data_IF_120078043899
#
_entry.id   IF_120078043899
#
_cell.length_a   1.000
_cell.length_b   1.000
_cell.length_c   1.000
_cell.angle_alpha   90.00
_cell.angle_beta   90.00
_cell.angle_gamma   90.00
#
_symmetry.space_group_name_H-M   'P 1'
#
loop_
_entity.id
_entity.type
_entity.pdbx_description
1 polymer ?
#
# COMPACT_ATOMS: atom_id res chain seq x y z
N UNK A 1 18.22 19.12 1.22
CA UNK A 1 19.05 18.68 -0.26
C UNK A 1 20.48 17.72 0.51
N UNK A 2 20.02 16.69 -0.49
CA UNK A 2 20.86 15.59 0.10
C UNK A 2 22.36 15.71 -0.57
N UNK A 3 23.38 15.36 -0.15
CA UNK A 3 24.87 15.75 -0.75
C UNK A 3 25.70 14.69 -0.07
N UNK A 4 26.98 14.31 -1.28
CA UNK A 4 27.88 13.33 -0.94
C UNK A 4 28.73 14.02 0.26
N UNK A 5 29.54 13.04 1.10
CA UNK A 5 30.64 13.23 1.80
C UNK A 5 31.35 13.36 1.05
N UNK A 6 32.23 14.01 1.81
CA UNK A 6 34.00 14.03 0.95
C UNK A 6 34.97 12.86 0.58
N UNK A 7 34.20 11.78 1.48
CA UNK A 7 35.60 10.48 1.46
C UNK A 7 34.94 9.81 0.48
N UNK A 8 33.50 9.57 0.15
CA UNK A 8 32.83 9.07 -1.02
C UNK A 8 33.44 8.80 -2.17
N UNK A 9 34.23 7.87 -2.53
CA UNK A 9 34.79 7.09 -3.94
C UNK A 9 33.31 6.96 -4.46
N UNK A 10 33.14 7.56 -5.44
CA UNK A 10 32.69 6.70 -6.65
C UNK A 10 31.99 7.64 -7.55
N UNK A 11 31.95 7.01 -9.03
CA UNK A 11 32.42 7.80 -10.28
C UNK A 11 30.64 8.61 -10.46
N UNK A 12 30.65 9.79 -11.10
CA UNK A 12 30.37 10.76 -11.38
C UNK A 12 28.61 10.33 -12.04
N UNK A 13 28.59 9.74 -12.83
CA UNK A 13 27.84 8.80 -13.44
C UNK A 13 26.48 8.21 -11.91
N UNK A 14 27.18 7.38 -11.77
CA UNK A 14 26.35 6.61 -10.35
C UNK A 14 26.37 7.86 -9.44
N UNK A 15 26.44 8.64 -9.28
CA UNK A 15 26.41 9.66 -8.29
C UNK A 15 24.61 10.19 -8.56
N UNK A 16 24.67 10.93 -10.16
CA UNK A 16 23.59 11.29 -10.51
C UNK A 16 22.34 10.48 -10.10
N UNK A 17 22.80 9.20 -10.55
CA UNK A 17 21.66 8.15 -10.54
C UNK A 17 21.30 7.90 -9.36
N UNK A 18 22.14 7.84 -8.02
CA UNK A 18 21.87 8.01 -6.99
C UNK A 18 20.64 8.50 -6.26
N UNK A 19 21.12 9.81 -6.89
CA UNK A 19 20.19 11.56 -6.58
C UNK A 19 19.14 11.41 -7.17
N UNK A 20 18.84 10.58 -8.30
CA UNK A 20 17.57 10.64 -9.13
C UNK A 20 16.69 9.75 -8.34
N UNK A 21 17.46 8.87 -7.90
CA UNK A 21 16.03 8.00 -6.80
C UNK A 21 15.91 8.35 -5.61
N UNK A 22 16.27 9.31 -4.91
CA UNK A 22 16.38 10.31 -3.82
C UNK A 22 15.09 11.20 -3.44
N UNK A 23 14.33 11.16 -2.71
CA UNK A 23 13.07 12.22 -2.60
C UNK A 23 13.95 13.82 -2.30
N UNK A 24 13.43 15.26 -2.75
CA UNK A 24 14.14 16.09 -2.76
C UNK A 24 13.81 16.90 -1.43
N UNK A 25 13.05 16.41 -0.89
CA UNK A 25 12.25 17.07 0.14
C UNK A 25 13.18 16.90 1.44
N UNK A 26 14.36 16.31 1.62
CA UNK A 26 14.74 15.67 2.90
C UNK A 26 16.52 16.18 2.53
N UNK A 27 16.98 16.72 4.42
CA UNK A 27 18.48 16.82 4.00
C UNK A 27 18.67 15.64 4.54
N UNK A 28 20.25 15.49 3.79
CA UNK A 28 20.89 13.78 4.47
C UNK A 28 22.29 14.43 3.27
N UNK A 29 23.16 12.76 4.14
CA UNK A 29 24.21 12.54 3.70
C UNK A 29 24.70 11.45 3.15
N UNK A 30 25.30 11.02 1.97
CA UNK A 30 25.31 10.28 1.65
C UNK A 30 27.09 9.54 2.05
N UNK A 31 26.65 8.73 2.80
CA UNK A 31 28.39 8.13 4.05
C UNK A 31 29.17 7.58 2.71
N UNK A 32 28.33 6.49 2.17
CA UNK A 32 29.03 5.37 2.02
C UNK A 32 28.75 5.00 0.22
N UNK A 33 29.25 4.42 -0.77
CA UNK A 33 28.80 3.95 -2.05
C UNK A 33 29.79 2.90 -2.18
N UNK A 34 29.11 1.80 -2.43
CA UNK A 34 29.58 0.44 -3.03
C UNK A 34 28.90 0.14 -4.45
N UNK A 35 29.69 0.21 -5.40
CA UNK A 35 29.23 -0.87 -6.77
C UNK A 35 29.24 -2.05 -7.08
N UNK A 36 28.65 -2.88 -7.35
CA UNK A 36 28.78 -3.96 -7.61
C UNK A 36 28.83 -4.36 -9.35
N UNK A 37 27.77 -3.48 -10.08
CA UNK A 37 27.65 -3.46 -11.92
C UNK A 37 27.09 -2.88 -11.85
N UNK A 38 27.02 -2.39 -13.17
CA UNK A 38 26.56 -0.86 -13.95
C UNK A 38 24.76 -0.21 -13.20
N UNK A 39 23.99 -1.77 -12.74
CA UNK A 39 22.94 -1.79 -12.18
C UNK A 39 22.76 -1.97 -10.81
N UNK A 40 23.83 -2.79 -10.07
CA UNK A 40 23.58 -3.12 -8.60
C UNK A 40 24.70 -2.20 -8.05
N UNK A 41 24.34 -1.37 -7.19
CA UNK A 41 25.01 -1.13 -5.70
C UNK A 41 24.00 -1.02 -4.72
N UNK A 42 24.90 -0.19 -4.22
CA UNK A 42 24.39 -0.19 -2.20
C UNK A 42 25.34 1.35 -2.03
N UNK A 43 24.49 1.94 -0.91
CA UNK A 43 24.65 3.22 -0.15
C UNK A 43 24.32 2.97 1.13
N UNK A 44 24.63 4.19 1.75
CA UNK A 44 24.68 4.44 3.32
C UNK A 44 24.06 5.97 3.09
N UNK A 45 22.46 6.16 3.15
CA UNK A 45 22.22 7.50 3.56
C UNK A 45 22.16 8.06 4.79
N UNK A 46 22.45 8.83 5.08
CA UNK A 46 22.07 9.61 6.80
C UNK A 46 21.42 10.77 6.37
N UNK A 47 20.18 11.18 7.32
CA UNK A 47 19.14 11.93 6.99
C UNK A 47 19.22 12.61 8.39
N UNK A 48 18.29 13.42 8.25
CA UNK A 48 17.79 14.32 9.65
C UNK A 48 16.22 14.12 9.71
N UNK A 49 16.14 12.98 10.32
CA UNK A 49 15.11 12.48 10.37
C UNK A 49 14.87 11.74 12.01
N UNK A 50 14.46 12.12 12.99
CA UNK A 50 14.52 11.91 14.19
C UNK A 50 13.09 10.83 14.87
N UNK A 51 11.83 11.36 13.95
CA UNK A 51 10.69 10.17 14.51
C UNK A 51 10.63 9.05 13.81
N UNK A 52 9.36 8.45 13.99
CA UNK A 52 9.08 6.55 13.07
C UNK A 52 8.33 7.62 12.14
N UNK A 53 7.18 8.10 12.40
CA UNK A 53 6.74 8.87 11.49
C UNK A 53 7.09 9.10 10.17
N UNK A 54 7.95 10.44 10.40
CA UNK A 54 8.66 10.76 9.46
C UNK A 54 9.83 9.56 8.86
N UNK A 55 10.09 8.96 9.05
CA UNK A 55 10.99 7.96 8.42
C UNK A 55 10.05 6.99 7.82
N UNK A 56 8.78 6.71 8.04
CA UNK A 56 7.98 5.81 7.36
C UNK A 56 7.16 6.42 6.15
N UNK A 57 7.13 7.78 6.26
CA UNK A 57 6.68 8.52 5.36
C UNK A 57 7.55 9.02 4.52
N UNK A 58 9.26 9.15 4.49
CA UNK A 58 10.12 9.03 3.55
C UNK A 58 10.35 7.70 3.13
N UNK A 59 10.45 6.38 3.64
CA UNK A 59 10.01 5.31 2.87
C UNK A 59 9.12 5.17 1.88
N UNK A 60 7.49 6.08 1.87
CA UNK A 60 6.99 5.87 1.37
C UNK A 60 6.95 6.53 0.10
N UNK A 61 7.39 7.88 0.29
CA UNK A 61 8.02 8.90 -0.69
C UNK A 61 9.07 8.35 -1.63
N UNK A 62 9.84 7.30 -1.17
CA UNK A 62 11.08 6.84 -1.79
C UNK A 62 10.64 5.71 -3.05
N UNK A 63 9.45 5.02 -2.10
CA UNK A 63 8.56 3.91 -2.92
C UNK A 63 8.18 4.59 -4.02
N UNK A 64 7.73 5.27 -4.09
CA UNK A 64 6.53 6.21 -4.77
C UNK A 64 7.75 6.98 -6.06
N UNK A 65 8.82 7.55 -5.54
CA UNK A 65 9.86 8.29 -6.42
C UNK A 65 10.24 7.49 -7.38
N UNK A 66 10.84 5.85 -6.90
CA UNK A 66 11.34 4.97 -7.62
C UNK A 66 10.48 3.99 -7.94
N UNK A 67 9.07 3.71 -7.87
CA UNK A 67 8.19 3.06 -8.49
C UNK A 67 8.32 1.56 -8.18
N UNK A 68 8.98 1.17 -6.88
CA UNK A 68 9.48 0.09 -6.33
C UNK A 68 8.31 -0.21 -4.67
N UNK A 69 8.63 -1.28 -4.14
CA UNK A 69 7.75 -1.58 -3.31
C UNK A 69 8.41 -2.76 -2.36
N UNK A 70 8.61 -2.19 -0.83
CA UNK A 70 9.24 -2.81 0.04
C UNK A 70 8.71 -3.26 1.09
N UNK A 71 8.47 -5.00 1.58
CA UNK A 71 8.02 -5.63 3.05
C UNK A 71 8.84 -5.34 3.54
N UNK A 72 8.22 -5.26 4.83
CA UNK A 72 8.58 -5.64 6.02
C UNK A 72 9.37 -7.17 6.19
N UNK A 73 10.78 -7.26 6.43
CA UNK A 73 11.67 -8.39 6.51
C UNK A 73 11.30 -8.58 8.07
N UNK A 74 12.34 -7.67 8.54
CA UNK A 74 12.24 -7.59 10.96
C UNK A 74 11.96 -6.55 10.90
N UNK A 75 11.05 -6.77 12.29
CA UNK A 75 10.64 -5.56 12.65
C UNK A 75 11.86 -5.50 14.64
N UNK A 76 11.90 -4.50 14.95
CA UNK A 76 12.70 -4.64 16.23
C UNK A 76 11.83 -3.98 17.08
N UNK A 77 12.36 -4.51 18.36
CA UNK A 77 12.29 -3.06 19.69
C UNK A 77 11.78 -2.25 19.53
N UNK A 78 11.25 -1.25 20.08
CA UNK A 78 11.03 0.02 19.83
C UNK A 78 11.56 0.81 20.76
N UNK A 79 12.26 2.48 20.99
CA UNK A 79 11.81 3.20 22.02
C UNK A 79 13.40 2.39 23.05
N UNK A 80 14.15 1.55 22.44
CA UNK A 80 15.11 1.24 23.59
C UNK A 80 16.34 2.22 23.64
N UNK A 81 17.18 2.02 24.36
CA UNK A 81 18.22 3.26 24.94
C UNK A 81 19.60 2.80 24.09
N UNK A 82 19.42 2.50 22.67
CA UNK A 82 20.09 2.48 21.23
C UNK A 82 19.29 2.46 20.53
N UNK A 83 18.29 2.15 20.35
CA UNK A 83 17.21 2.67 18.93
C UNK A 83 15.89 3.04 19.62
N UNK A 84 15.67 4.47 18.43
CA UNK A 84 14.29 4.66 18.54
C UNK A 84 13.06 3.83 17.62
N UNK A 85 13.50 3.62 16.52
CA UNK A 85 13.12 2.87 14.97
C UNK A 85 14.36 1.91 14.59
N UNK A 86 13.60 0.88 14.21
CA UNK A 86 14.54 0.04 13.24
C UNK A 86 13.33 -0.76 12.85
N UNK A 87 13.85 -1.16 11.48
CA UNK A 87 13.36 -1.76 10.27
C UNK A 87 13.58 -2.08 9.38
N UNK A 88 14.03 -3.25 9.10
CA UNK A 88 14.49 -4.29 7.51
C UNK A 88 13.73 -4.21 6.71
N UNK A 89 14.04 -4.01 5.39
CA UNK A 89 12.62 -4.49 4.06
C UNK A 89 13.47 -5.40 3.35
N UNK A 90 12.62 -5.75 2.51
CA UNK A 90 13.01 -6.20 1.37
C UNK A 90 11.91 -6.42 0.22
N UNK A 91 12.47 -6.41 -0.85
CA UNK A 91 11.76 -5.69 -2.61
C UNK A 91 10.78 -7.05 -2.50
N UNK A 92 8.86 -6.71 -2.76
CA UNK A 92 7.88 -7.49 -3.12
C UNK A 92 8.36 -8.63 -3.58
N UNK A 93 9.05 -8.65 -4.69
CA UNK A 93 9.09 -9.54 -5.44
C UNK A 93 10.28 -10.79 -4.92
N UNK A 94 10.24 -10.57 -3.63
CA UNK A 94 11.10 -11.44 -2.94
C UNK A 94 9.77 -12.03 -2.18
N UNK A 95 8.93 -13.27 -2.99
CA UNK A 95 7.48 -13.19 -1.53
C UNK A 95 8.12 -14.37 -0.85
N UNK A 96 9.03 -15.01 -0.91
CA UNK A 96 9.65 -16.18 0.24
C UNK A 96 8.97 -17.34 0.37
N UNK A 97 8.69 -18.01 -0.58
CA UNK A 97 7.79 -19.24 -0.94
C UNK A 97 8.36 -19.99 0.09
N UNK A 98 7.35 -21.27 0.92
CA UNK A 98 7.85 -22.18 1.37
C UNK A 98 8.41 -23.14 0.91
N UNK A 99 9.70 -23.85 1.61
CA UNK A 99 10.52 -24.36 0.61
C UNK A 99 9.88 -25.86 0.13
N UNK A 100 8.37 -26.34 0.64
CA UNK A 100 7.24 -27.61 -0.12
C UNK A 100 7.03 -26.91 -1.83
N UNK A 101 7.06 -25.36 -1.98
CA UNK A 101 6.66 -24.60 -2.91
C UNK A 101 7.41 -24.86 -4.25
N UNK A 102 7.11 -26.09 -5.43
CA UNK A 102 7.86 -26.57 -6.50
C UNK A 102 7.67 -25.22 -7.26
N UNK A 103 6.51 -24.16 -7.76
CA UNK A 103 6.39 -23.48 -8.72
C UNK A 103 5.94 -22.23 -7.83
N UNK A 104 6.97 -21.11 -7.43
CA UNK A 104 6.02 -19.90 -6.56
C UNK A 104 5.50 -19.15 -7.74
N UNK A 105 4.78 -18.50 -7.45
CA UNK A 105 3.82 -17.08 -7.99
C UNK A 105 4.81 -16.35 -8.92
N UNK A 106 4.30 -16.18 -10.26
CA UNK A 106 5.10 -15.56 -11.14
C UNK A 106 5.81 -14.12 -10.92
N UNK A 107 5.40 -13.66 -9.50
CA UNK A 107 5.53 -11.82 -8.86
C UNK A 107 7.21 -12.28 -8.20
N UNK A 108 7.67 -14.18 -7.96
CA UNK A 108 8.36 -13.99 -7.29
C UNK A 108 10.44 -14.18 -8.05
N UNK A 109 11.20 -13.29 -8.10
CA UNK A 109 12.04 -13.00 -8.85
C UNK A 109 13.29 -13.51 -8.34
N UNK A 110 13.49 -13.64 -6.77
CA UNK A 110 14.37 -13.90 -5.70
C UNK A 110 15.02 -12.67 -5.22
N UNK A 111 14.50 -11.54 -6.02
CA UNK A 111 15.12 -10.05 -6.05
C UNK A 111 16.06 -9.83 -4.65
N UNK A 112 17.48 -9.44 -4.63
CA UNK A 112 17.83 -9.28 -3.30
C UNK A 112 18.01 -8.00 -3.03
N UNK A 113 17.22 -7.25 -4.08
CA UNK A 113 16.98 -5.47 -3.40
C UNK A 113 16.45 -5.67 -1.67
N UNK A 114 17.05 -4.58 -0.59
CA UNK A 114 16.75 -4.49 0.19
C UNK A 114 17.24 -3.18 0.64
N UNK A 115 16.11 -2.36 2.19
CA UNK A 115 16.23 -1.03 2.28
C UNK A 115 16.15 -1.52 3.98
N UNK A 116 17.36 -0.70 4.93
CA UNK A 116 17.56 -1.02 6.31
C UNK A 116 17.48 0.26 6.69
N UNK A 117 16.39 0.91 7.54
CA UNK A 117 16.41 1.78 8.29
C UNK A 117 16.66 1.80 9.92
N UNK A 118 17.38 2.89 10.28
CA UNK A 118 17.19 2.74 11.54
C UNK A 118 17.75 4.49 12.30
N UNK A 119 16.63 4.62 13.51
CA UNK A 119 16.70 6.14 13.54
C UNK A 119 17.46 5.73 15.25
N UNK A 120 18.72 5.88 15.71
CA UNK A 120 19.42 6.08 17.02
C UNK A 120 19.22 6.93 17.73
N UNK A 121 18.35 6.91 19.30
CA UNK A 121 18.38 8.34 19.85
C UNK A 121 20.18 9.19 20.49
N UNK A 122 20.17 10.54 20.47
CA UNK A 122 21.06 11.05 21.00
C UNK A 122 22.13 10.09 22.46
N UNK A 123 23.38 10.23 21.85
CA UNK A 123 24.08 9.69 23.06
C UNK A 123 25.54 10.63 23.05
N UNK A 124 25.83 10.85 24.66
CA UNK A 124 26.90 11.33 24.95
C UNK A 124 28.50 11.08 24.91
N UNK A 125 28.21 9.17 24.17
CA UNK A 125 29.20 9.00 24.83
C UNK A 125 29.00 7.66 23.07
N UNK A 126 28.54 8.30 21.91
CA UNK A 126 28.35 8.04 20.43
C UNK A 126 30.31 8.32 19.87
N UNK A 127 30.48 6.87 18.72
CA UNK A 127 31.50 7.41 18.49
C UNK A 127 30.86 7.66 16.65
N UNK A 128 29.81 7.66 16.92
CA UNK A 128 28.96 8.06 15.38
C UNK A 128 29.15 9.74 14.83
N UNK A 129 29.97 10.08 14.00
CA UNK A 129 30.38 11.43 14.13
C UNK A 129 28.76 12.14 13.25
N UNK A 130 28.35 11.48 12.98
CA UNK A 130 26.77 11.93 12.20
C UNK A 130 25.73 11.93 13.15
N UNK A 131 25.30 11.16 14.51
CA UNK A 131 24.72 10.67 14.83
C UNK A 131 24.15 12.40 15.29
N UNK A 132 24.78 13.59 15.86
CA UNK A 132 23.83 14.54 15.92
C UNK A 132 23.10 15.47 14.93
N UNK A 133 23.56 15.11 13.97
CA UNK A 133 22.95 16.10 12.80
C UNK A 133 21.76 15.34 12.00
N UNK A 134 22.17 13.89 11.84
CA UNK A 134 21.81 13.21 11.15
C UNK A 134 21.41 11.71 11.98
N UNK A 135 20.54 11.57 12.76
CA UNK A 135 19.97 10.25 13.68
C UNK A 135 19.64 9.60 12.80
N UNK A 136 19.28 9.47 11.80
CA UNK A 136 18.75 8.76 10.90
C UNK A 136 19.79 7.58 9.46
N UNK A 137 19.61 6.06 9.34
CA UNK A 137 20.50 5.77 9.24
C UNK A 137 19.94 4.65 7.69
N UNK A 138 19.66 5.02 6.49
CA UNK A 138 18.89 4.22 5.51
C UNK A 138 20.59 3.47 4.87
N UNK A 139 20.03 1.84 4.97
CA UNK A 139 21.34 1.56 3.71
C UNK A 139 20.54 0.70 3.08
N UNK A 140 20.76 1.09 1.60
CA UNK A 140 19.86 0.47 0.59
C UNK A 140 21.12 -0.15 -0.31
N UNK A 141 20.77 -1.40 -0.58
CA UNK A 141 21.03 -2.46 -1.21
C UNK A 141 19.86 -2.62 -2.65
N UNK A 142 20.34 -1.42 -3.65
CA UNK A 142 19.67 -1.29 -5.07
C UNK A 142 20.41 -2.58 -6.24
N UNK A 143 19.84 -4.12 -5.96
CA UNK A 143 20.07 -4.45 -6.50
C UNK A 143 18.81 -5.70 -7.37
N UNK A 144 17.98 -5.29 -7.72
CA UNK A 144 16.70 -5.35 -8.91
C UNK A 144 17.26 -6.51 -10.11
N UNK A 145 16.68 -7.89 -10.15
CA UNK A 145 16.79 -8.62 -10.76
C UNK A 145 15.44 -8.37 -11.71
N UNK A 146 14.60 -7.68 -11.31
CA UNK A 146 13.16 -7.51 -12.23
C UNK A 146 12.89 -5.90 -12.84
N UNK A 147 12.48 -5.70 -13.76
CA UNK A 147 11.84 -4.56 -14.20
C UNK A 147 11.05 -3.83 -13.21
N UNK A 148 11.26 -3.03 -12.82
CA UNK A 148 10.71 -1.79 -12.06
C UNK A 148 9.64 -0.57 -13.09
N UNK A 149 9.41 -0.76 -14.37
CA UNK A 149 8.80 -0.56 -14.89
C UNK A 149 7.44 -1.30 -14.84
N UNK A 150 6.39 -0.59 -15.67
CA UNK A 150 5.47 -1.75 -15.99
C UNK A 150 5.15 -2.77 -15.64
N UNK A 151 5.82 -3.93 -15.82
CA UNK A 151 5.61 -5.45 -15.43
C UNK A 151 6.18 -5.34 -13.91
N UNK A 152 6.46 -4.76 -13.35
CA UNK A 152 6.65 -4.59 -11.90
C UNK A 152 5.11 -3.73 -11.19
N UNK A 153 5.11 -2.92 -11.65
CA UNK A 153 3.85 -1.78 -11.19
C UNK A 153 2.38 -2.72 -11.03
N UNK A 154 2.54 -3.57 -11.72
CA UNK A 154 0.82 -4.43 -11.31
C UNK A 154 0.74 -4.51 -9.79
N UNK A 155 2.01 -5.39 -9.59
CA UNK A 155 1.93 -5.67 -7.86
C UNK A 155 1.96 -5.13 -7.02
N UNK A 156 2.34 -3.23 -7.08
CA UNK A 156 2.42 -2.68 -6.05
C UNK A 156 1.39 -2.36 -5.33
N UNK A 157 1.34 -2.24 -3.81
CA UNK A 157 0.31 -2.36 -3.19
C UNK A 157 0.37 -0.80 -2.23
N UNK A 158 -0.88 -0.32 -2.44
CA UNK A 158 -0.80 1.00 -0.99
C UNK A 158 -1.84 0.45 -0.13
N UNK A 159 -1.67 1.39 0.71
CA UNK A 159 -2.80 1.53 2.19
C UNK A 159 -4.05 1.97 2.09
N UNK A 160 -3.87 3.17 1.21
CA UNK A 160 -4.65 4.10 0.69
C UNK A 160 -5.61 3.26 0.04
N UNK A 161 -5.58 2.68 -1.08
CA UNK A 161 -6.99 2.06 -1.77
C UNK A 161 -7.72 0.79 -0.52
N UNK A 162 -6.92 0.03 0.37
CA UNK A 162 -7.81 -0.47 1.36
C UNK A 162 -8.67 0.76 2.11
N UNK A 163 -8.07 1.93 2.11
CA UNK A 163 -9.69 3.05 3.19
C UNK A 163 -10.33 3.27 1.84
N UNK A 164 -9.85 3.50 0.54
CA UNK A 164 -10.90 3.34 -0.50
C UNK A 164 -11.79 2.91 -0.60
N UNK A 165 -11.33 1.75 -0.92
CA UNK A 165 -12.13 0.00 -1.32
C UNK A 165 -13.08 -0.20 0.10
N UNK A 166 -12.69 -0.17 1.61
CA UNK A 166 -13.23 0.04 2.48
C UNK A 166 -14.48 0.81 2.51
N UNK A 167 -14.38 1.93 2.09
CA UNK A 167 -15.04 3.27 1.94
C UNK A 167 -16.72 2.50 1.24
N UNK A 168 -16.11 2.11 -0.30
CA UNK A 168 -17.06 1.68 -1.32
C UNK A 168 -17.53 0.07 -0.67
N UNK A 169 -17.56 -0.41 -0.02
CA UNK A 169 -17.78 -1.45 0.28
C UNK A 169 -18.77 -1.03 1.83
N UNK A 170 -18.65 -0.24 2.44
CA UNK A 170 -19.61 0.27 3.46
C UNK A 170 -20.97 1.11 2.68
N UNK A 171 -20.26 1.34 1.61
CA UNK A 171 -21.99 2.03 0.82
C UNK A 171 -22.73 1.19 0.05
N UNK A 172 -22.22 -0.47 0.37
CA UNK A 172 -23.29 -1.38 -0.34
C UNK A 172 -22.45 -1.74 -1.46
N UNK A 173 -21.04 -1.37 -2.33
CA UNK A 173 -20.76 -1.65 -3.46
C UNK A 173 -20.37 -3.62 -3.11
N UNK A 174 -20.86 -3.97 -4.11
CA UNK A 174 -20.17 -4.94 -4.52
C UNK A 174 -18.72 -5.03 -4.80
N UNK A 175 -17.53 -6.03 -4.95
CA UNK A 175 -16.18 -5.85 -5.18
C UNK A 175 -16.41 -5.54 -7.16
N UNK A 176 -17.23 -5.39 -8.06
CA UNK A 176 -17.14 -5.32 -9.16
C UNK A 176 -17.63 -3.77 -9.31
N UNK A 177 -18.32 -3.54 -8.81
CA UNK A 177 -19.00 -2.03 -8.72
C UNK A 177 -18.11 -1.26 -8.42
N UNK A 178 -17.22 -1.65 -7.49
CA UNK A 178 -16.31 -0.70 -6.34
C UNK A 178 -15.37 -0.38 -7.27
N UNK A 179 -14.65 -1.49 -7.89
CA UNK A 179 -13.79 -1.56 -9.13
C UNK A 179 -14.18 -0.68 -10.04
N UNK A 180 -15.27 -0.65 -11.02
CA UNK A 180 -15.91 -0.15 -12.00
C UNK A 180 -15.59 1.51 -11.41
N UNK A 181 -16.37 1.47 -10.06
CA UNK A 181 -16.39 3.13 -9.45
C UNK A 181 -15.04 3.72 -9.05
N UNK A 182 -14.27 2.86 -9.02
CA UNK A 182 -12.72 3.37 -8.85
C UNK A 182 -11.84 3.71 -10.15
N UNK A 183 -12.41 2.95 -11.23
CA UNK A 183 -11.54 3.25 -12.64
C UNK A 183 -12.49 4.50 -12.92
N UNK A 184 -13.57 4.93 -13.39
CA UNK A 184 -14.28 5.70 -13.79
C UNK A 184 -14.11 7.18 -12.94
N UNK A 185 -13.31 7.50 -11.89
CA UNK A 185 -12.76 8.06 -10.80
C UNK A 185 -11.74 8.68 -11.35
N UNK A 186 -10.82 7.11 -11.60
CA UNK A 186 -9.61 7.24 -12.32
C UNK A 186 -9.41 8.46 -13.88
N UNK A 187 -10.28 7.97 -14.24
CA UNK A 187 -10.31 8.25 -15.82
C UNK A 187 -10.50 9.51 -15.55
N UNK A 188 -11.79 10.01 -15.09
CA UNK A 188 -12.16 11.44 -14.65
C UNK A 188 -11.21 12.53 -14.09
N UNK A 189 -9.96 11.61 -13.58
CA UNK A 189 -9.00 12.30 -12.67
C UNK A 189 -7.52 12.52 -14.03
N UNK A 190 -7.29 11.21 -14.46
CA UNK A 190 -5.77 11.45 -15.34
C UNK A 190 -6.19 11.46 -17.03
N UNK A 191 -7.79 11.33 -17.19
CA UNK A 191 -7.92 11.37 -18.44
C UNK A 191 -7.24 10.43 -19.69
N UNK A 192 -6.61 11.52 -20.60
CA UNK A 192 -5.74 10.00 -21.46
C UNK A 192 -4.38 9.66 -20.73
N UNK A 193 -4.17 9.84 -19.66
CA UNK A 193 -3.02 9.09 -18.96
C UNK A 193 -3.77 7.81 -18.00
N UNK A 194 -4.53 7.51 -18.35
CA UNK A 194 -5.16 7.04 -17.24
C UNK A 194 -4.85 5.43 -17.72
N UNK A 195 -4.69 4.72 -18.60
CA UNK A 195 -3.67 4.03 -19.38
C UNK A 195 -2.65 3.21 -18.01
N UNK A 196 -1.82 4.51 -17.94
CA UNK A 196 -0.51 4.20 -17.37
C UNK A 196 -0.88 4.19 -15.96
N UNK A 197 -1.21 4.87 -15.47
CA UNK A 197 -2.34 4.95 -13.75
C UNK A 197 -2.76 3.95 -13.33
N UNK A 198 -3.74 2.94 -14.10
CA UNK A 198 -4.36 1.66 -14.33
C UNK A 198 -3.57 -0.04 -13.72
N UNK A 199 -1.83 0.57 -15.07
CA UNK A 199 -1.35 -0.57 -15.23
C UNK A 199 -0.56 -0.62 -13.17
N UNK A 200 -0.44 0.43 -12.68
CA UNK A 200 0.17 0.30 -11.34
C UNK A 200 -0.98 0.31 -10.24
N UNK A 201 -0.44 -1.16 -9.63
CA UNK A 201 -1.23 -2.04 -8.85
C UNK A 201 -1.15 -1.53 -7.02
N UNK A 202 -0.66 0.12 -7.05
CA UNK A 202 -0.87 0.75 -5.89
C UNK A 202 -1.96 2.02 -6.08
N UNK A 203 -2.09 2.49 -7.34
CA UNK A 203 -3.31 3.43 -7.93
C UNK A 203 -4.65 2.34 -8.22
N UNK A 204 -4.86 1.52 -9.32
CA UNK A 204 -5.61 0.53 -9.91
C UNK A 204 -5.39 -1.00 -9.25
N UNK A 205 -5.78 -1.62 -8.07
CA UNK A 205 -5.91 -2.99 -7.54
C UNK A 205 -6.46 -3.71 -9.18
N UNK A 206 -6.24 -5.01 -8.85
CA UNK A 206 -7.03 -5.55 -9.19
C UNK A 206 -8.20 -6.91 -8.74
N UNK A 207 -9.01 -7.36 -9.99
CA UNK A 207 -10.15 -7.64 -9.57
C UNK A 207 -10.11 -8.77 -8.16
N UNK A 208 -9.12 -9.45 -8.48
CA UNK A 208 -8.62 -10.85 -6.95
C UNK A 208 -8.24 -10.08 -5.70
N UNK A 209 -8.11 -9.04 -6.29
CA UNK A 209 -7.77 -7.93 -4.53
C UNK A 209 -8.65 -8.07 -3.52
N UNK A 210 -10.06 -7.02 -4.96
CA UNK A 210 -11.27 -6.35 -4.08
C UNK A 210 -11.92 -7.28 -3.93
N UNK A 211 -12.19 -8.90 -4.52
CA UNK A 211 -12.75 -9.85 -3.80
C UNK A 211 -11.82 -10.19 -2.12
N UNK A 212 -10.80 -10.61 -2.56
CA UNK A 212 -10.22 -11.13 -0.81
C UNK A 212 -10.24 -9.84 -0.20
N UNK A 213 -10.54 -8.53 -0.62
CA UNK A 213 -10.14 -7.29 0.57
C UNK A 213 -11.59 -7.20 0.91
N UNK A 214 -12.99 -7.69 -0.04
CA UNK A 214 -14.09 -7.72 0.58
C UNK A 214 -14.27 -8.34 1.41
N UNK A 215 -14.11 -10.01 1.25
CA UNK A 215 -14.32 -11.40 1.91
C UNK A 215 -13.46 -11.05 3.27
N UNK A 216 -12.48 -9.97 3.07
CA UNK A 216 -11.71 -10.31 4.51
C UNK A 216 -12.50 -8.98 5.44
N UNK A 217 -13.08 -7.94 5.00
CA UNK A 217 -14.26 -7.24 6.04
C UNK A 217 -15.05 -7.73 6.63
N UNK A 218 -15.82 -8.80 5.29
CA UNK A 218 -17.27 -9.16 5.19
C UNK A 218 -17.17 -10.30 6.35
N UNK A 219 -16.22 -11.03 6.07
CA UNK A 219 -15.99 -12.32 7.38
C UNK A 219 -15.48 -11.64 8.48
N UNK A 220 -15.09 -10.30 8.92
CA UNK A 220 -14.55 -9.93 10.33
C UNK A 220 -16.32 -9.37 10.73
N UNK A 221 -16.72 -8.72 10.12
CA UNK A 221 -18.10 -8.71 10.68
C UNK A 221 -19.19 -9.57 10.76
N UNK A 222 -19.12 -10.39 10.03
CA UNK A 222 -20.00 -11.96 10.16
C UNK A 222 -19.62 -12.68 10.94
N UNK A 223 -18.28 -12.99 11.30
CA UNK A 223 -17.70 -13.52 12.17
C UNK A 223 -17.85 -13.58 13.75
N UNK A 224 -18.55 -11.85 13.72
CA UNK A 224 -18.53 -11.22 15.05
C UNK A 224 -20.56 -11.48 15.28
N UNK A 225 -20.64 -12.02 14.62
CA UNK A 225 -22.39 -12.01 14.61
C UNK A 225 -22.95 -13.81 14.71
N UNK A 226 -23.77 -13.75 15.37
CA UNK A 226 -24.36 -15.08 15.53
C UNK A 226 -24.89 -14.72 13.91
N UNK A 227 -26.00 -16.32 13.61
CA UNK A 227 -26.45 -16.52 12.36
C UNK A 227 -27.98 -15.74 12.82
N UNK A 228 -28.40 -15.52 14.05
CA UNK A 228 -29.29 -14.69 14.58
C UNK A 228 -29.31 -13.42 14.33
N UNK A 229 -28.26 -12.98 14.55
CA UNK A 229 -28.12 -11.39 14.81
C UNK A 229 -27.58 -11.00 12.96
N UNK A 230 -26.97 -11.48 12.47
CA UNK A 230 -27.32 -11.62 10.56
C UNK A 230 -28.55 -10.84 10.35
N UNK A 231 -29.57 -12.14 10.57
CA UNK A 231 -30.59 -11.96 10.00
C UNK A 231 -31.25 -10.47 10.85
N UNK A 232 -31.35 -10.30 12.02
CA UNK A 232 -31.33 -8.92 12.46
C UNK A 232 -31.35 -7.62 12.04
N UNK A 233 -29.62 -7.88 11.98
CA UNK A 233 -29.05 -6.64 10.88
C UNK A 233 -29.48 -6.24 9.59
N UNK A 234 -30.16 -7.96 8.87
CA UNK A 234 -30.81 -7.49 7.43
C UNK A 234 -31.90 -7.35 7.87
N UNK A 235 -32.88 -7.62 8.60
CA UNK A 235 -34.09 -6.64 8.79
C UNK A 235 -34.35 -5.01 8.89
N UNK A 236 -33.16 -4.98 10.02
CA UNK A 236 -33.13 -3.44 9.91
C UNK A 236 -32.59 -2.32 8.91
N UNK A 237 -31.72 -3.39 7.90
CA UNK A 237 -31.51 -2.46 6.81
C UNK A 237 -32.50 -2.48 6.13
N UNK A 238 -33.01 -3.75 5.70
CA UNK A 238 -34.47 -3.26 4.81
C UNK A 238 -35.43 -2.30 5.21
N UNK A 239 -35.55 -2.28 6.38
CA UNK A 239 -36.45 -1.28 7.05
C UNK A 239 -35.93 -0.05 6.75
N UNK A 240 -34.64 0.26 7.04
CA UNK A 240 -33.78 1.71 6.96
C UNK A 240 -33.79 1.92 5.47
N UNK A 241 -34.09 0.98 4.13
CA UNK A 241 -34.15 0.98 3.33
C UNK A 241 -35.52 1.57 2.09
N UNK A 242 -36.48 0.46 3.02
CA UNK A 242 -37.99 1.18 2.68
C UNK A 242 -38.19 2.69 3.05
N UNK A 243 -37.77 2.77 4.27
CA UNK A 243 -38.36 4.07 4.61
C UNK A 243 -37.43 5.40 4.05
N UNK A 244 -36.05 4.67 3.56
CA UNK A 244 -35.01 6.13 2.51
C UNK A 244 -36.23 5.97 1.14
N UNK A 245 -36.67 4.73 0.63
CA UNK A 245 -37.56 4.91 -0.42
C UNK A 245 -39.24 5.22 -0.85
N UNK A 246 -39.56 5.63 1.25
CA UNK A 246 -41.06 6.02 0.82
C UNK A 246 -42.11 4.91 0.41
N UNK A 247 -41.17 3.79 0.01
CA UNK A 247 -41.95 2.51 0.06
C UNK A 247 -41.31 1.31 0.11
N UNK A 248 -42.13 0.00 0.08
CA UNK A 248 -41.39 -1.66 0.25
C UNK A 248 -40.62 -1.95 -0.81
N UNK A 249 -39.74 -1.32 -1.16
CA UNK A 249 -39.06 -1.84 -2.03
C UNK A 249 -37.63 -3.08 -2.00
N UNK A 250 -37.85 -3.48 -0.85
CA UNK A 250 -37.30 -4.85 -0.34
C UNK A 250 -38.23 -5.79 0.85
N UNK A 251 -38.09 -6.82 0.77
CA UNK A 251 -39.22 -7.73 1.57
C UNK A 251 -38.14 -8.79 1.80
N UNK A 252 -38.30 -9.36 3.08
CA UNK A 252 -37.69 -10.67 3.66
C UNK A 252 -38.21 -11.44 3.70
N UNK A 253 -38.37 -13.21 3.42
CA UNK A 253 -38.70 -14.32 4.50
C UNK A 253 -37.66 -15.35 4.84
N UNK A 254 -38.17 -15.87 5.94
CA UNK A 254 -37.51 -16.78 6.63
C UNK A 254 -37.80 -18.38 6.16
N UNK A 255 -37.13 -19.21 5.91
CA UNK A 255 -37.60 -20.54 6.27
C UNK A 255 -37.05 -21.25 7.44
N UNK A 256 -38.28 -21.46 8.03
CA UNK A 256 -37.68 -21.72 9.35
C UNK A 256 -37.64 -23.39 9.60
N UNK A 257 -37.51 -24.06 8.05
CA UNK A 257 -36.96 -25.30 7.68
C UNK A 257 -34.73 -25.78 7.61
N UNK A 258 -34.91 -24.70 6.90
CA UNK A 258 -33.57 -25.09 6.29
C UNK A 258 -32.80 -23.69 6.70
N UNK A 259 -33.12 -22.50 8.00
CA UNK A 259 -32.67 -21.54 7.99
C UNK A 259 -32.05 -20.22 7.29
N UNK A 260 -32.52 -20.95 5.96
CA UNK A 260 -32.25 -20.09 5.31
C UNK A 260 -32.88 -18.61 4.78
N UNK A 261 -32.45 -17.76 4.25
CA UNK A 261 -33.04 -16.33 4.08
C UNK A 261 -33.15 -15.87 3.21
N UNK A 262 -34.44 -15.41 1.92
CA UNK A 262 -34.55 -15.00 1.02
C UNK A 262 -35.15 -13.66 1.04
N UNK A 263 -34.10 -12.73 0.47
CA UNK A 263 -34.34 -11.38 0.30
C UNK A 263 -34.59 -11.29 -0.98
N UNK A 264 -35.70 -10.37 -1.59
CA UNK A 264 -36.25 -9.87 -2.85
C UNK A 264 -35.92 -8.23 -2.70
N UNK A 265 -35.26 -7.34 -3.79
CA UNK A 265 -34.96 -6.12 -3.75
C UNK A 265 -35.79 -6.02 -5.22
N UNK A 266 -36.99 -4.89 -5.19
CA UNK A 266 -36.92 -4.33 -6.54
C UNK A 266 -36.87 -3.27 -7.17
N UNK A 267 -36.18 -2.47 -7.66
CA UNK A 267 -35.46 -1.35 -8.58
C UNK A 267 -36.07 -0.84 -8.11
N UNK A 268 -36.02 0.68 -7.43
CA UNK A 268 -37.11 1.91 -7.53
C UNK A 268 -36.14 2.38 -8.75
N UNK A 269 -36.85 2.71 -9.46
CA UNK A 269 -36.69 3.64 -10.90
C UNK A 269 -37.00 5.22 -9.95
N UNK A 270 -35.77 5.80 -9.71
CA UNK A 270 -35.44 7.03 -9.29
C UNK A 270 -34.35 7.53 -10.16
N UNK A 271 -34.67 7.76 -11.48
CA UNK A 271 -34.06 8.31 -12.87
C UNK A 271 -35.49 8.70 -13.13
N UNK A 272 -36.13 9.40 -13.02
CA UNK A 272 -36.54 10.55 -14.34
C UNK A 272 -37.76 11.68 -13.51
N UNK A 273 -36.69 12.65 -12.94
CA UNK A 273 -37.23 14.07 -12.79
C UNK A 273 -36.05 14.75 -12.86
N UNK A 274 -35.77 15.35 -14.07
CA UNK A 274 -35.04 16.12 -15.22
C UNK A 274 -35.25 16.49 -16.36
N UNK A 275 -36.57 16.90 -16.62
CA UNK A 275 -37.25 17.62 -17.63
C UNK A 275 -38.24 18.30 -17.46
N UNK A 276 -38.42 19.81 -17.04
CA UNK A 276 -38.04 21.09 -17.72
C UNK A 276 -39.35 21.36 -17.79
N UNK A 277 -39.72 22.34 -16.65
CA UNK A 277 -40.57 23.65 -17.39
C UNK A 277 -39.89 24.43 -18.14
N UNK A 278 -40.03 24.67 -19.54
CA UNK A 278 -41.18 25.19 -20.33
C UNK A 278 -41.41 25.37 -21.87
#
# INVERSE_FOLDING_TARGET
MIKFCKNVKADGSLKKEILHLLPEDVNGLIVKVQQESTSFFSFTLRLEISTKEDALAWIKQFEDTTLTSFKVNNTFPENTQKIIFKKNFHCQHNTRPKSCVLRPHEKHTKCRARLNIVIKPQMKRSQDPYLEDYPCEVNINWCHNHIIDYEGLKYRRSDELWSIFAGYYANGHSPISALELHKIKLQTEHGQDFYKVAADGARCPNKIWCYKLYYKIFHKTCRDLSSEDTVNALEKYIKDYNDKCGDTCATMSRDTTTSDVLCLCRESNQQQLHSGNK
#
